data_IF_691152795232
#
_entry.id   IF_691152795232
#
_cell.length_a   1.000
_cell.length_b   1.000
_cell.length_c   1.000
_cell.angle_alpha   90.00
_cell.angle_beta   90.00
_cell.angle_gamma   90.00
#
_symmetry.space_group_name_H-M   'P 1'
#
loop_
_entity.id
_entity.type
_entity.pdbx_description
1 polymer ?
#
# COMPACT_ATOMS: atom_id res chain seq x y z
N UNK A 1 -33.84 3.15 -0.36
CA UNK A 1 -32.56 3.30 -1.92
C UNK A 1 -33.42 2.52 -3.22
N UNK A 2 -33.82 3.53 -3.97
CA UNK A 2 -34.56 3.24 -5.14
C UNK A 2 -33.39 3.38 -6.34
N UNK A 3 -33.04 1.79 -6.49
CA UNK A 3 -32.10 1.40 -7.69
C UNK A 3 -32.86 1.23 -8.97
N UNK A 4 -32.74 2.74 -9.59
CA UNK A 4 -33.40 2.91 -10.91
C UNK A 4 -32.76 2.03 -11.78
N UNK A 5 -33.35 0.99 -13.01
CA UNK A 5 -32.77 0.42 -14.07
C UNK A 5 -31.83 1.64 -14.49
N UNK A 6 -30.61 0.89 -14.57
CA UNK A 6 -29.65 1.75 -16.04
C UNK A 6 -29.15 1.53 -16.53
N UNK A 7 -29.44 2.28 -17.35
CA UNK A 7 -28.74 2.11 -18.97
C UNK A 7 -27.36 1.29 -19.14
N UNK A 8 -27.41 0.07 -19.64
CA UNK A 8 -25.44 -0.52 -19.79
C UNK A 8 -24.84 0.43 -20.76
N UNK A 9 -25.26 1.13 -21.63
CA UNK A 9 -24.44 1.83 -22.52
C UNK A 9 -23.83 3.13 -22.04
N UNK A 10 -23.90 3.66 -21.18
CA UNK A 10 -23.40 4.77 -20.15
C UNK A 10 -22.56 4.19 -18.86
N UNK A 11 -21.12 4.02 -18.93
CA UNK A 11 -20.28 3.71 -18.16
C UNK A 11 -20.64 4.48 -16.46
N UNK A 12 -21.32 3.47 -15.39
CA UNK A 12 -21.23 3.96 -14.46
C UNK A 12 -20.88 3.96 -13.77
N UNK A 13 -20.56 6.00 -13.87
CA UNK A 13 -19.47 6.33 -12.57
C UNK A 13 -20.43 6.61 -10.93
N UNK A 14 -19.55 5.79 -10.45
CA UNK A 14 -20.25 6.30 -9.03
C UNK A 14 -19.95 7.59 -8.70
N UNK A 15 -20.48 8.39 -8.20
CA UNK A 15 -21.17 9.83 -7.79
C UNK A 15 -20.97 10.03 -5.97
N UNK A 16 -19.89 10.56 -5.41
CA UNK A 16 -20.48 10.73 -3.99
C UNK A 16 -22.01 12.35 -3.95
N UNK A 17 -22.01 12.48 -2.88
CA UNK A 17 -22.44 13.39 -2.74
C UNK A 17 -22.50 14.85 -2.96
N UNK A 18 -21.56 15.06 -3.57
CA UNK A 18 -20.61 16.45 -4.04
C UNK A 18 -20.13 16.22 -4.73
N UNK A 19 -20.65 15.42 -6.04
CA UNK A 19 -20.46 14.77 -7.44
C UNK A 19 -19.07 14.31 -7.90
N UNK A 20 -18.41 14.04 -7.11
CA UNK A 20 -17.37 13.44 -7.01
C UNK A 20 -16.89 12.64 -7.75
N UNK A 21 -16.45 12.36 -9.17
CA UNK A 21 -16.58 10.66 -9.72
C UNK A 21 -15.44 9.56 -8.27
N UNK A 22 -16.13 8.32 -8.41
CA UNK A 22 -15.69 7.68 -7.07
C UNK A 22 -14.87 6.28 -8.48
N UNK A 23 -13.64 6.27 -8.55
CA UNK A 23 -12.66 5.31 -9.53
C UNK A 23 -11.34 4.88 -9.01
N UNK A 24 -11.10 4.94 -7.66
CA UNK A 24 -10.72 4.71 -6.89
C UNK A 24 -10.92 3.43 -5.47
N UNK A 25 -10.34 2.40 -5.19
CA UNK A 25 -10.24 1.25 -3.88
C UNK A 25 -9.49 0.79 -3.37
N UNK A 26 -9.57 1.06 -2.35
CA UNK A 26 -8.14 -0.09 -1.42
C UNK A 26 -8.83 -1.01 -0.87
N UNK A 27 -8.03 -2.05 -1.12
CA UNK A 27 -7.97 -3.29 -0.46
C UNK A 27 -6.87 -3.87 0.45
N UNK A 28 -7.17 -3.74 1.73
CA UNK A 28 -6.38 -4.94 2.65
C UNK A 28 -6.44 -6.18 2.28
N UNK A 29 -5.57 -6.88 2.34
CA UNK A 29 -4.69 -7.76 2.21
C UNK A 29 -5.58 -8.77 3.20
N UNK A 30 -4.50 -8.42 4.61
CA UNK A 30 -4.27 -9.12 5.48
C UNK A 30 -3.95 -7.90 6.72
N UNK A 31 -3.82 -8.35 7.82
CA UNK A 31 -4.12 -7.82 9.17
C UNK A 31 -2.36 -8.08 9.16
N UNK A 32 -1.59 -9.19 8.84
CA UNK A 32 0.07 -9.48 9.28
C UNK A 32 0.92 -8.59 8.61
N UNK A 33 1.61 -7.86 9.18
CA UNK A 33 3.51 -7.28 8.88
C UNK A 33 4.24 -7.88 9.53
N UNK A 34 5.77 -7.88 8.81
CA UNK A 34 6.79 -8.46 9.05
C UNK A 34 7.17 -7.09 9.84
N UNK A 35 6.75 -6.32 10.41
CA UNK A 35 7.08 -5.34 11.35
C UNK A 35 6.18 -4.92 12.23
N UNK A 36 6.38 -3.68 12.98
CA UNK A 36 5.67 -3.77 14.57
C UNK A 36 6.40 -2.24 14.28
N UNK A 37 5.54 -1.34 13.65
CA UNK A 37 5.72 -0.09 13.49
C UNK A 37 5.07 0.74 14.79
N UNK A 38 6.04 1.63 15.63
CA UNK A 38 5.66 2.26 17.41
C UNK A 38 4.20 2.86 17.29
N UNK A 39 4.22 3.78 16.21
CA UNK A 39 2.36 4.22 15.92
C UNK A 39 1.50 3.30 14.70
N UNK A 40 2.07 2.33 14.55
CA UNK A 40 1.08 1.17 14.00
C UNK A 40 0.63 0.10 14.64
N UNK A 41 1.13 -0.64 15.01
CA UNK A 41 0.29 -1.69 15.87
C UNK A 41 1.32 -1.90 17.53
N UNK A 42 0.87 -2.49 18.41
CA UNK A 42 1.84 -3.40 19.48
C UNK A 42 2.98 -4.13 19.67
N UNK A 43 4.05 -4.31 20.04
CA UNK A 43 5.03 -4.62 19.87
C UNK A 43 5.03 -6.31 19.60
N UNK A 44 3.79 -6.99 20.75
CA UNK A 44 3.49 -8.12 20.47
C UNK A 44 2.38 -8.63 19.21
N UNK A 45 2.34 -7.33 18.47
CA UNK A 45 1.42 -7.62 17.21
C UNK A 45 0.08 -7.07 17.46
N UNK A 46 -0.62 -7.49 16.67
CA UNK A 46 -2.30 -7.80 16.50
C UNK A 46 -2.94 -9.51 16.85
N UNK A 47 -4.30 -9.55 17.76
CA UNK A 47 -4.53 -10.11 17.17
C UNK A 47 -4.80 -11.01 16.10
N UNK A 48 -4.26 -12.20 15.84
CA UNK A 48 -4.39 -12.01 13.79
C UNK A 48 -6.21 -12.68 13.81
N UNK A 49 -6.21 -12.39 12.81
CA UNK A 49 -7.99 -12.62 12.31
C UNK A 49 -8.07 -14.05 12.11
N UNK A 50 -9.22 -15.22 12.22
CA UNK A 50 -8.97 -16.66 11.82
C UNK A 50 -8.82 -16.43 10.49
N UNK A 51 -8.73 -17.08 9.30
CA UNK A 51 -8.75 -17.64 7.95
C UNK A 51 -10.34 -17.41 7.23
N UNK A 52 -11.47 -17.72 8.07
CA UNK A 52 -12.71 -17.65 7.99
C UNK A 52 -12.91 -16.03 7.76
N UNK A 53 -12.65 -14.62 8.87
CA UNK A 53 -12.36 -14.02 8.76
C UNK A 53 -11.83 -13.11 7.96
N UNK A 54 -10.92 -13.39 6.91
CA UNK A 54 -10.46 -13.05 6.19
C UNK A 54 -11.31 -13.05 4.70
N UNK A 55 -11.13 -12.78 4.21
CA UNK A 55 -11.44 -12.53 2.50
C UNK A 55 -10.45 -13.45 1.67
N UNK A 56 -10.87 -14.50 1.26
CA UNK A 56 -10.18 -15.39 0.83
C UNK A 56 -9.67 -14.69 -1.08
N UNK A 57 -8.71 -15.15 -1.75
CA UNK A 57 -8.27 -14.40 -2.67
C UNK A 57 -9.18 -14.27 -4.14
N UNK A 58 -10.03 -15.43 -4.16
CA UNK A 58 -11.09 -15.62 -4.51
C UNK A 58 -12.26 -14.59 -4.57
N UNK A 59 -12.72 -14.64 -3.63
CA UNK A 59 -13.57 -13.64 -2.91
C UNK A 59 -13.05 -11.98 -3.04
N UNK A 60 -12.05 -11.60 -3.00
CA UNK A 60 -11.20 -10.20 -3.45
C UNK A 60 -11.22 -9.96 -4.93
N UNK A 61 -10.95 -11.11 -5.86
CA UNK A 61 -11.21 -11.07 -6.86
C UNK A 61 -12.64 -10.68 -7.36
N UNK A 62 -13.77 -11.35 -6.51
CA UNK A 62 -15.04 -10.96 -6.95
C UNK A 62 -15.63 -9.56 -6.72
N UNK A 63 -15.23 -9.35 -5.52
CA UNK A 63 -15.49 -8.00 -4.99
C UNK A 63 -14.61 -6.55 -6.21
N UNK A 64 -13.44 -7.06 -6.77
CA UNK A 64 -12.76 -6.44 -7.90
C UNK A 64 -13.50 -6.49 -8.97
N UNK A 65 -14.09 -7.58 -9.82
CA UNK A 65 -15.27 -7.57 -10.38
C UNK A 65 -16.01 -6.81 -10.65
N UNK A 66 -16.98 -6.69 -9.53
CA UNK A 66 -17.99 -5.95 -9.29
C UNK A 66 -17.85 -4.24 -9.26
N UNK A 67 -16.34 -4.11 -8.43
CA UNK A 67 -16.44 -3.02 -8.25
C UNK A 67 -16.08 -2.15 -9.89
N UNK A 68 -15.19 -2.68 -11.03
CA UNK A 68 -15.24 -1.96 -12.05
C UNK A 68 -16.37 -2.13 -12.65
N UNK A 69 -16.99 -3.29 -12.61
CA UNK A 69 -18.29 -2.96 -13.62
C UNK A 69 -19.16 -1.83 -12.77
N UNK A 70 -19.17 -1.10 -11.59
CA UNK A 70 -19.71 0.18 -10.94
C UNK A 70 -18.49 1.02 -11.33
N UNK A 71 -17.41 1.53 -12.06
CA UNK A 71 -16.80 2.11 -12.47
C UNK A 71 -15.69 2.47 -11.92
N UNK A 72 -15.31 1.75 -10.61
CA UNK A 72 -13.81 1.60 -10.28
C UNK A 72 -13.37 0.87 -11.42
N UNK A 73 -11.88 2.06 -11.61
CA UNK A 73 -10.50 1.61 -12.46
C UNK A 73 -9.26 1.33 -11.71
N UNK A 74 -9.28 2.04 -10.58
CA UNK A 74 -7.84 2.09 -9.98
C UNK A 74 -7.92 1.30 -8.91
N UNK A 75 -7.23 0.49 -8.62
CA UNK A 75 -7.11 -0.53 -7.26
C UNK A 75 -5.74 -0.37 -6.69
N UNK A 76 -5.62 -0.11 -5.28
CA UNK A 76 -4.20 -0.17 -4.45
C UNK A 76 -4.25 -1.62 -3.48
N UNK A 77 -3.65 -2.57 -3.69
CA UNK A 77 -3.48 -3.49 -2.64
C UNK A 77 -2.33 -2.84 -1.58
N UNK A 78 -3.24 -2.75 -0.04
CA UNK A 78 -2.28 -2.57 1.43
C UNK A 78 -2.45 -3.81 2.36
N UNK A 79 -2.37 -3.58 3.56
CA UNK A 79 -2.99 -4.58 4.71
C UNK A 79 -1.91 -3.88 6.05
N UNK A 80 -1.34 -5.03 6.96
CA UNK A 80 -0.21 -4.79 7.05
C UNK A 80 0.87 -5.19 6.40
N UNK A 81 1.86 -5.71 5.60
CA UNK A 81 2.70 -6.05 4.67
C UNK A 81 1.28 -6.91 3.41
N UNK A 82 1.41 -6.71 2.61
CA UNK A 82 0.44 -7.53 1.32
C UNK A 82 1.23 -8.29 0.83
N UNK A 83 2.59 -8.15 0.46
CA UNK A 83 3.60 -8.81 0.08
C UNK A 83 3.69 -10.43 1.14
N UNK A 84 3.51 -10.19 2.76
CA UNK A 84 3.76 -11.41 3.61
C UNK A 84 2.33 -12.40 3.41
N UNK A 85 1.22 -11.94 2.25
CA UNK A 85 -0.02 -13.18 1.70
C UNK A 85 0.49 -13.80 0.57
N UNK A 86 0.59 -15.41 0.91
CA UNK A 86 0.72 -15.92 -0.26
C UNK A 86 -0.11 -16.13 -1.16
N UNK A 87 0.13 -15.64 -2.55
CA UNK A 87 -0.80 -15.15 -4.06
C UNK A 87 -1.19 -13.97 -4.01
N UNK A 88 -0.21 -12.97 -3.92
CA UNK A 88 -0.33 -11.75 -3.85
C UNK A 88 -0.06 -11.38 -5.10
N UNK A 89 0.80 -11.94 -5.31
CA UNK A 89 1.27 -11.96 -7.24
C UNK A 89 0.17 -12.49 -7.69
N UNK A 90 -0.02 -13.76 -7.85
CA UNK A 90 -1.23 -13.93 -8.72
C UNK A 90 -2.78 -13.18 -8.02
N UNK A 91 -3.47 -12.54 -7.24
CA UNK A 91 -3.76 -11.35 -7.32
C UNK A 91 -3.88 -10.21 -7.83
N UNK A 92 -2.59 -9.70 -8.01
CA UNK A 92 -2.46 -8.81 -9.01
C UNK A 92 -2.33 -8.80 -10.46
N UNK A 93 -2.08 -9.78 -10.79
CA UNK A 93 -2.67 -10.31 -12.15
C UNK A 93 -3.87 -10.37 -12.60
N UNK A 94 -4.73 -11.33 -11.53
CA UNK A 94 -5.64 -11.33 -11.51
C UNK A 94 -6.79 -9.62 -11.90
N UNK A 95 -6.62 -8.98 -10.94
CA UNK A 95 -6.68 -8.06 -10.93
C UNK A 95 -6.67 -6.72 -12.08
N UNK A 96 -5.78 -6.75 -13.01
CA UNK A 96 -5.20 -6.19 -13.92
C UNK A 96 -6.00 -7.24 -15.13
N UNK A 97 -6.13 -7.89 -15.30
CA UNK A 97 -6.91 -8.37 -16.39
C UNK A 97 -8.05 -8.42 -16.31
N UNK A 98 -8.67 -7.92 -14.95
CA UNK A 98 -9.90 -7.84 -14.85
C UNK A 98 -10.45 -6.66 -15.84
N UNK A 99 -11.66 -6.46 -16.71
CA UNK A 99 -12.11 -5.87 -17.72
C UNK A 99 -12.18 -4.57 -16.94
N UNK A 100 -12.06 -3.13 -17.56
CA UNK A 100 -12.15 -2.03 -16.78
C UNK A 100 -11.49 -1.59 -15.81
N UNK A 101 -10.40 -2.44 -14.79
CA UNK A 101 -9.05 -1.92 -14.05
C UNK A 101 -8.41 -1.28 -15.06
N UNK A 102 -7.74 -0.04 -15.03
CA UNK A 102 -6.74 0.68 -15.51
C UNK A 102 -5.94 0.72 -14.98
N UNK A 103 -5.35 0.68 -13.60
CA UNK A 103 -4.42 0.41 -12.52
C UNK A 103 -4.69 -0.49 -11.42
N UNK A 104 -3.37 -0.88 -11.07
CA UNK A 104 -2.88 -1.33 -9.99
C UNK A 104 -1.70 -1.00 -9.61
N UNK A 105 -1.50 -1.03 -8.32
CA UNK A 105 -0.59 -0.14 -7.00
C UNK A 105 -1.11 -1.09 -6.49
N UNK A 106 0.47 -0.65 -5.47
CA UNK A 106 0.90 -1.49 -4.18
C UNK A 106 1.48 -0.69 -2.96
N UNK A 107 0.63 -0.89 -1.71
CA UNK A 107 1.58 -0.08 -0.91
C UNK A 107 2.54 -1.42 0.03
N UNK A 108 3.54 -1.01 0.38
CA UNK A 108 4.40 -2.27 1.10
C UNK A 108 5.57 -1.26 1.80
N UNK A 109 6.25 -2.22 2.90
CA UNK A 109 7.47 -1.66 3.37
C UNK A 109 8.65 -1.44 2.58
N UNK A 110 8.45 -2.73 1.15
CA UNK A 110 9.83 -3.02 0.52
C UNK A 110 11.09 -3.83 0.80
N UNK A 111 10.13 -4.46 2.00
CA UNK A 111 11.62 -5.45 2.16
C UNK A 111 11.72 -7.08 1.40
N UNK A 112 10.53 -7.31 0.91
CA UNK A 112 10.05 -8.27 -0.31
C UNK A 112 9.77 -8.20 -1.39
N UNK A 113 10.41 -6.71 -2.11
CA UNK A 113 10.64 -6.39 -3.72
C UNK A 113 11.31 -7.08 -3.85
N UNK A 114 12.54 -6.86 -3.22
CA UNK A 114 13.92 -7.77 -3.89
C UNK A 114 13.39 -9.11 -4.26
N UNK A 115 12.50 -9.88 -4.18
CA UNK A 115 11.95 -11.30 -4.42
C UNK A 115 10.83 -11.33 -5.00
N UNK A 116 10.40 -10.46 -5.28
CA UNK A 116 8.95 -10.12 -6.01
C UNK A 116 8.74 -9.02 -7.29
N UNK A 117 9.44 -8.17 -7.23
CA UNK A 117 9.21 -7.05 -8.53
C UNK A 117 9.16 -7.41 -9.56
N UNK A 118 10.52 -8.31 -10.02
CA UNK A 118 9.99 -8.43 -11.30
C UNK A 118 8.42 -9.62 -11.89
N UNK A 119 8.49 -10.41 -10.84
CA UNK A 119 6.87 -11.00 -11.13
C UNK A 119 5.84 -10.31 -10.86
N UNK A 120 5.57 -9.04 -9.73
CA UNK A 120 4.67 -8.06 -9.62
C UNK A 120 4.71 -7.56 -11.29
N UNK A 121 5.71 -6.96 -11.76
CA UNK A 121 5.56 -6.25 -13.01
C UNK A 121 5.05 -7.13 -13.76
N UNK A 122 5.35 -8.22 -14.21
CA UNK A 122 4.98 -9.23 -15.23
C UNK A 122 3.41 -9.79 -15.20
N UNK A 123 2.94 -9.26 -13.67
CA UNK A 123 1.39 -9.55 -13.16
C UNK A 123 0.85 -8.47 -13.58
N UNK A 124 1.24 -7.25 -14.32
CA UNK A 124 1.02 -5.58 -14.51
C UNK A 124 0.69 -5.03 -13.43
N UNK A 125 1.50 -5.04 -12.15
CA UNK A 125 1.45 -3.76 -11.14
C UNK A 125 2.18 -2.87 -12.19
N UNK A 126 1.55 -1.37 -12.00
CA UNK A 126 1.86 -0.27 -12.67
C UNK A 126 3.00 0.55 -11.91
N UNK A 127 2.95 0.79 -10.62
CA UNK A 127 3.81 1.61 -9.50
C UNK A 127 3.30 0.38 -8.24
N UNK A 128 4.70 1.31 -7.14
CA UNK A 128 4.96 0.92 -6.00
C UNK A 128 4.95 1.92 -4.86
N UNK A 129 4.27 2.07 -4.10
CA UNK A 129 4.47 3.26 -2.89
C UNK A 129 5.17 2.49 -1.63
N UNK A 130 6.48 2.99 -1.66
CA UNK A 130 7.36 2.14 -0.30
C UNK A 130 7.07 2.80 0.84
N UNK A 131 6.63 2.39 2.11
CA UNK A 131 6.85 3.20 3.51
C UNK A 131 8.43 3.29 4.28
N UNK A 132 8.93 4.37 4.29
CA UNK A 132 10.36 4.54 4.64
C UNK A 132 10.00 6.09 5.78
N UNK A 133 10.40 5.55 6.80
CA UNK A 133 9.92 6.96 7.94
C UNK A 133 11.31 7.59 8.36
N UNK A 134 12.48 6.86 7.98
CA UNK A 134 14.03 7.92 8.48
C UNK A 134 15.36 7.10 7.73
N UNK A 135 16.14 7.28 7.26
CA UNK A 135 17.29 7.16 6.80
C UNK A 135 18.37 7.09 8.04
N UNK A 136 18.41 7.20 9.14
CA UNK A 136 19.05 6.73 9.87
C UNK A 136 19.03 5.11 10.52
N UNK A 137 19.56 4.43 10.36
CA UNK A 137 19.60 2.48 11.23
C UNK A 137 19.30 2.62 12.52
N UNK A 138 19.54 3.40 13.39
CA UNK A 138 18.92 3.37 14.70
C UNK A 138 17.96 3.50 14.61
N UNK A 139 17.52 4.86 14.17
CA UNK A 139 16.32 5.16 14.27
C UNK A 139 15.19 4.09 13.56
N UNK A 140 15.43 3.48 12.62
CA UNK A 140 14.34 2.56 11.69
C UNK A 140 14.64 1.27 12.45
N UNK A 141 15.37 0.93 13.16
CA UNK A 141 15.03 -0.29 13.64
C UNK A 141 14.45 0.02 15.49
N UNK A 142 14.25 1.42 15.86
CA UNK A 142 13.71 1.66 17.11
C UNK A 142 12.09 1.99 16.11
N UNK A 143 11.93 2.49 15.03
CA UNK A 143 10.51 2.66 15.17
C UNK A 143 9.63 1.53 14.22
N UNK A 144 10.67 0.42 13.69
CA UNK A 144 10.29 -0.62 12.70
C UNK A 144 9.80 -1.95 13.74
N UNK A 145 10.85 -1.97 14.88
CA UNK A 145 10.73 -2.68 15.96
C UNK A 145 11.93 -4.47 15.52
N UNK A 146 11.47 -4.33 14.45
CA UNK A 146 12.14 -5.67 13.86
C UNK A 146 12.77 -5.62 11.96
N UNK A 147 12.82 -3.91 11.47
CA UNK A 147 13.30 -4.06 10.26
C UNK A 147 14.79 -3.73 10.63
N UNK A 148 15.65 -4.08 9.37
CA UNK A 148 16.58 -2.76 8.74
C UNK A 148 16.60 -2.25 7.60
N UNK A 149 17.49 -1.19 7.88
CA UNK A 149 17.12 -0.06 6.69
C UNK A 149 17.68 -0.31 5.73
N UNK A 150 18.60 -1.01 5.22
CA UNK A 150 19.22 -1.65 4.10
C UNK A 150 18.44 -2.33 3.37
N UNK A 151 16.80 -3.78 4.10
CA UNK A 151 15.92 -4.01 3.32
C UNK A 151 15.16 -3.33 2.95
N UNK A 152 14.73 -2.36 3.51
CA UNK A 152 13.75 -1.57 2.63
C UNK A 152 14.84 -0.52 1.59
N UNK A 153 15.61 -0.31 1.85
CA UNK A 153 16.50 0.63 0.41
C UNK A 153 17.07 -0.75 -0.28
N UNK A 154 17.13 -1.74 -0.16
CA UNK A 154 17.10 -2.79 -1.62
C UNK A 154 15.92 -2.78 -2.32
N UNK A 155 14.55 -2.87 -1.59
CA UNK A 155 13.43 -2.78 -1.39
C UNK A 155 12.99 -1.56 -3.18
N UNK A 156 13.63 -0.07 -2.80
CA UNK A 156 13.62 0.58 -3.55
C UNK A 156 14.34 0.57 -4.48
N UNK A 157 15.48 -0.08 -4.49
CA UNK A 157 16.43 -0.52 -5.66
C UNK A 157 15.81 -0.79 -6.69
N UNK A 158 15.73 -2.06 -5.91
CA UNK A 158 14.87 -3.64 -6.98
C UNK A 158 13.40 -2.76 -7.72
N UNK A 159 12.14 -1.81 -6.49
CA UNK A 159 11.39 -1.23 -7.76
C UNK A 159 11.67 -0.40 -8.64
N UNK A 160 13.45 0.50 -8.31
CA UNK A 160 13.68 0.95 -9.77
C UNK A 160 14.08 0.55 -10.59
N UNK A 161 15.14 -0.41 -10.24
CA UNK A 161 15.52 -1.36 -11.33
C UNK A 161 14.47 -2.07 -12.06
N UNK A 162 13.28 -2.29 -11.62
CA UNK A 162 12.25 -3.24 -12.24
C UNK A 162 11.84 -1.74 -13.57
N UNK A 163 11.73 -1.04 -13.20
CA UNK A 163 11.00 -0.06 -13.59
C UNK A 163 9.26 0.25 -13.23
N UNK A 164 9.43 0.65 -12.00
CA UNK A 164 8.14 0.76 -11.73
C UNK A 164 8.00 2.34 -11.75
N UNK A 165 6.94 3.17 -12.56
CA UNK A 165 6.75 4.34 -12.55
C UNK A 165 5.34 4.81 -12.23
N UNK A 166 5.33 5.81 -11.07
CA UNK A 166 6.27 6.40 -10.39
C UNK A 166 6.64 5.32 -9.16
N UNK A 167 7.88 5.20 -9.01
CA UNK A 167 8.20 4.58 -7.44
C UNK A 167 8.02 6.00 -6.64
N UNK A 168 7.02 5.82 -5.56
CA UNK A 168 6.83 6.93 -4.32
C UNK A 168 7.29 6.16 -2.67
N UNK A 169 8.15 7.11 -2.11
CA UNK A 169 8.47 6.61 -1.05
C UNK A 169 8.03 7.37 -0.05
N UNK A 170 7.04 7.19 0.64
CA UNK A 170 6.43 8.02 1.90
C UNK A 170 6.80 7.64 2.88
N UNK A 171 7.05 8.73 4.05
CA UNK A 171 7.50 8.86 5.36
C UNK A 171 6.48 9.48 6.34
N UNK A 172 5.82 8.74 7.24
CA UNK A 172 5.34 9.33 8.38
C UNK A 172 5.69 10.12 9.37
N UNK A 173 5.02 11.54 8.99
CA UNK A 173 6.25 12.94 9.77
C UNK A 173 5.65 12.72 11.49
N UNK A 174 6.34 12.36 12.21
CA UNK A 174 6.48 12.32 14.13
C UNK A 174 7.23 13.72 14.26
N UNK A 175 6.86 14.63 14.84
CA UNK A 175 7.47 15.83 15.08
C UNK A 175 9.01 15.07 16.50
N UNK A 176 8.59 14.14 17.60
CA UNK A 176 9.05 13.74 18.28
C UNK A 176 9.85 12.26 18.03
N UNK A 177 10.47 12.27 16.80
CA UNK A 177 11.34 11.44 15.91
C UNK A 177 12.52 12.47 15.29
N UNK A 178 12.35 13.50 15.18
CA UNK A 178 13.44 13.96 15.01
C UNK A 178 14.12 13.72 13.43
N UNK A 179 13.38 12.90 12.44
CA UNK A 179 13.72 12.80 11.70
C UNK A 179 14.28 13.84 10.50
N UNK A 180 15.50 13.21 9.79
CA UNK A 180 16.12 14.35 8.64
C UNK A 180 15.16 14.61 7.64
N UNK A 181 14.72 15.13 7.25
CA UNK A 181 13.55 15.49 5.91
C UNK A 181 14.56 15.87 4.57
N UNK A 182 15.67 16.91 4.93
CA UNK A 182 16.69 17.14 4.19
C UNK A 182 17.91 15.87 3.11
N UNK A 183 17.48 15.10 4.02
CA UNK A 183 18.23 13.55 3.94
C UNK A 183 17.09 12.60 2.38
N UNK A 184 16.32 13.44 3.11
CA UNK A 184 15.08 12.21 2.27
C UNK A 184 14.54 13.16 0.80
N UNK A 185 15.09 14.76 1.03
CA UNK A 185 14.65 15.24 -0.34
C UNK A 185 15.76 15.25 -0.91
N UNK A 186 17.38 15.01 -0.61
CA UNK A 186 18.40 14.40 -1.46
C UNK A 186 18.26 13.32 -2.18
N UNK A 187 17.39 12.25 -1.74
CA UNK A 187 17.31 11.30 -2.48
C UNK A 187 16.54 11.76 -3.99
N UNK A 188 15.92 12.81 -4.03
CA UNK A 188 15.07 13.00 -5.42
C UNK A 188 15.75 13.22 -6.24
N UNK A 189 16.85 13.89 -5.72
CA UNK A 189 17.56 14.61 -6.75
C UNK A 189 18.66 13.64 -7.88
N UNK A 190 19.21 12.42 -6.89
CA UNK A 190 20.12 11.38 -7.87
C UNK A 190 19.20 10.43 -7.72
N UNK A 191 17.79 9.81 -7.73
CA UNK A 191 16.82 8.60 -7.80
C UNK A 191 15.49 9.60 -8.62
N UNK A 192 15.09 8.80 -9.50
CA UNK A 192 13.95 8.98 -10.31
C UNK A 192 12.25 8.69 -9.16
N UNK A 193 12.49 9.33 -8.25
CA UNK A 193 11.24 8.42 -7.50
C UNK A 193 10.65 9.64 -6.67
N UNK A 194 9.31 9.52 -6.21
CA UNK A 194 9.00 10.64 -5.79
C UNK A 194 9.00 10.71 -4.12
N UNK A 195 9.30 11.62 -3.17
CA UNK A 195 9.08 11.61 -1.80
C UNK A 195 7.80 11.96 -1.47
N UNK A 196 7.32 11.75 -0.29
CA UNK A 196 5.94 11.99 -0.23
C UNK A 196 6.11 11.82 1.59
N UNK A 197 6.09 13.33 3.03
CA UNK A 197 5.54 13.34 4.27
C UNK A 197 4.01 13.16 4.17
N UNK A 198 3.74 12.25 5.21
CA UNK A 198 2.10 11.90 5.82
C UNK A 198 2.13 12.38 7.05
N UNK A 199 1.13 13.11 7.46
CA UNK A 199 1.06 13.84 9.06
C UNK A 199 0.64 12.36 9.61
N UNK A 200 0.98 12.55 10.59
CA UNK A 200 1.21 11.02 11.68
C UNK A 200 -0.49 12.05 12.07
N UNK A 201 -1.10 10.93 11.83
CA UNK A 201 -2.39 10.78 12.53
C UNK A 201 -2.52 10.05 13.26
N UNK A 202 -3.08 10.24 14.66
CA UNK A 202 -3.67 9.11 15.85
C UNK A 202 -4.96 8.31 15.40
N UNK A 203 -4.53 7.68 15.36
CA UNK A 203 -5.65 6.27 14.84
C UNK A 203 -4.90 5.58 15.23
N UNK A 204 -5.96 4.34 16.06
CA UNK A 204 -5.55 3.19 16.29
C UNK A 204 -5.09 2.52 17.94
N UNK A 205 -5.11 1.73 18.02
CA UNK A 205 -4.84 1.23 20.01
C UNK A 205 -3.27 2.04 20.57
N UNK A 206 -2.84 2.60 19.54
CA UNK A 206 -1.56 3.53 19.94
C UNK A 206 -1.54 4.52 19.84
N UNK A 207 -2.70 5.19 19.68
CA UNK A 207 -3.11 6.63 19.58
C UNK A 207 -2.67 7.62 20.90
N UNK A 208 -2.59 6.72 22.01
CA UNK A 208 -2.28 7.60 23.34
C UNK A 208 -1.17 7.64 23.96
N UNK A 209 -0.08 6.80 22.82
CA UNK A 209 1.36 6.66 23.45
C UNK A 209 2.53 7.69 23.06
N UNK A 210 2.10 8.41 22.04
CA UNK A 210 3.31 9.31 21.00
C UNK A 210 2.07 10.66 20.93
N UNK A 211 2.59 11.19 22.39
CA UNK A 211 2.07 12.82 22.47
C UNK A 211 2.22 13.47 21.46
N UNK A 212 1.37 14.62 20.82
CA UNK A 212 1.89 15.91 19.85
C UNK A 212 3.08 16.30 20.13
#
# INVERSE_FOLDING_TARGET
WRVGARDPSKGAFMKDSHGRVIDYMRISLTDRCNYRCIYCMPADGVTSLCHSDILSLEEIERVVRVAASMGIKRFRLTGGEPLVRKGAVDLVRAIHETPGVDDVSLTTNGVLLPKYAEELAAAGLSRVNISLDTLDPEQFRYITRRGELHEAIDGIEAALATGFDPVKVNAVTVRSLGQDFLAFAKMTIDRPLHMRFIEYMPVGESAGSHGC
#
